data_IF_865205194658
#
_entry.id   IF_865205194658
#
_cell.length_a   1.000
_cell.length_b   1.000
_cell.length_c   1.000
_cell.angle_alpha   90.00
_cell.angle_beta   90.00
_cell.angle_gamma   90.00
#
_symmetry.space_group_name_H-M   'P 1'
#
loop_
_entity.id
_entity.type
_entity.pdbx_description
1 polymer ?
#
# COMPACT_ATOMS: atom_id res chain seq x y z
N UNK A 1 24.37 -2.73 -18.91
CA UNK A 1 23.10 -2.63 -17.95
C UNK A 1 22.23 -3.38 -18.36
N UNK A 2 22.08 -4.93 -18.56
CA UNK A 2 20.90 -5.50 -18.84
C UNK A 2 19.72 -5.41 -19.00
N UNK A 3 18.88 -5.31 -20.03
CA UNK A 3 17.85 -4.96 -20.43
C UNK A 3 17.23 -6.68 -19.46
N UNK A 4 16.57 -6.36 -18.37
CA UNK A 4 16.59 -7.88 -17.65
C UNK A 4 14.89 -7.93 -18.82
N UNK A 5 15.21 -9.31 -19.25
CA UNK A 5 14.19 -9.56 -20.17
C UNK A 5 12.62 -9.87 -19.68
N UNK A 6 11.98 -9.71 -20.10
CA UNK A 6 10.60 -8.63 -20.19
C UNK A 6 9.56 -10.09 -19.90
N UNK A 7 10.26 -11.40 -20.52
CA UNK A 7 9.85 -12.46 -19.93
C UNK A 7 10.52 -12.86 -18.53
N UNK A 8 10.84 -12.72 -18.29
CA UNK A 8 11.31 -12.68 -16.51
C UNK A 8 10.27 -12.47 -15.71
N UNK A 9 9.51 -11.39 -15.76
CA UNK A 9 8.54 -10.65 -14.95
C UNK A 9 7.19 -11.04 -15.59
N UNK A 10 6.66 -11.91 -14.97
CA UNK A 10 5.71 -13.17 -14.90
C UNK A 10 4.96 -12.76 -13.68
N UNK A 11 5.34 -12.14 -12.76
CA UNK A 11 4.21 -12.02 -11.56
C UNK A 11 3.10 -10.38 -11.44
N UNK A 12 2.47 -10.63 -11.20
CA UNK A 12 1.47 -8.78 -11.53
C UNK A 12 2.21 -7.67 -10.12
N UNK A 13 1.82 -6.75 -10.08
CA UNK A 13 2.60 -5.60 -9.55
C UNK A 13 1.90 -5.71 -8.16
N UNK A 14 3.14 -5.86 -6.68
CA UNK A 14 2.12 -5.61 -5.84
C UNK A 14 1.62 -4.02 -5.46
N UNK A 15 1.05 -3.70 -4.37
CA UNK A 15 0.18 -2.55 -4.50
C UNK A 15 1.55 -1.55 -3.98
N UNK A 16 2.22 -1.46 -3.27
CA UNK A 16 3.46 -0.95 -2.93
C UNK A 16 4.09 -0.20 -4.31
N UNK A 17 4.43 -1.23 -4.88
CA UNK A 17 5.04 -0.82 -6.74
C UNK A 17 4.11 -0.18 -7.08
N UNK A 18 2.60 -0.30 -7.30
CA UNK A 18 1.98 0.63 -7.98
C UNK A 18 1.96 1.62 -7.08
N UNK A 19 1.82 2.13 -5.76
CA UNK A 19 2.14 3.69 -5.30
C UNK A 19 3.21 4.11 -5.35
N UNK A 20 4.91 3.07 -5.37
CA UNK A 20 6.16 3.70 -5.58
C UNK A 20 6.19 4.12 -7.14
N UNK A 21 5.22 3.44 -8.22
CA UNK A 21 5.40 4.48 -8.98
C UNK A 21 4.34 5.27 -9.87
N UNK A 22 2.95 5.48 -8.90
CA UNK A 22 2.22 6.93 -8.92
C UNK A 22 3.10 7.85 -7.78
N UNK A 23 3.66 7.67 -7.22
CA UNK A 23 4.95 8.51 -6.60
C UNK A 23 5.91 9.28 -7.33
N UNK A 24 6.70 8.35 -8.16
CA UNK A 24 7.22 8.78 -9.24
C UNK A 24 7.02 9.52 -10.92
N UNK A 25 5.39 9.33 -10.40
CA UNK A 25 4.58 10.05 -11.40
C UNK A 25 3.96 9.76 -12.72
N UNK A 26 4.65 8.20 -12.74
CA UNK A 26 4.38 7.00 -13.76
C UNK A 26 2.96 6.91 -13.58
N UNK A 27 1.98 7.61 -14.22
CA UNK A 27 0.72 6.85 -14.23
C UNK A 27 0.39 6.45 -16.07
N UNK A 28 -0.77 5.88 -16.36
CA UNK A 28 -1.15 5.16 -17.44
C UNK A 28 -1.96 6.49 -18.24
N UNK A 29 -1.52 7.08 -19.54
CA UNK A 29 -1.80 8.01 -19.95
C UNK A 29 -2.07 7.54 -21.68
N UNK A 30 -3.48 7.67 -21.82
CA UNK A 30 -3.68 7.81 -23.51
C UNK A 30 -3.55 9.12 -24.15
N UNK A 31 -2.97 9.34 -25.19
CA UNK A 31 -3.29 10.32 -26.06
C UNK A 31 -4.43 10.56 -26.83
N UNK A 32 -4.80 9.20 -27.28
CA UNK A 32 -6.17 9.13 -28.09
C UNK A 32 -6.44 9.64 -27.48
N UNK A 33 -7.46 9.26 -26.58
CA UNK A 33 -8.29 9.52 -25.18
C UNK A 33 -8.34 11.54 -24.96
N UNK A 34 -7.37 12.07 -25.15
CA UNK A 34 -6.62 13.22 -24.62
C UNK A 34 -7.36 13.85 -25.89
N UNK A 35 -6.81 13.41 -26.99
CA UNK A 35 -7.18 13.91 -28.00
C UNK A 35 -8.67 14.01 -28.95
N UNK A 36 -9.24 12.76 -28.73
CA UNK A 36 -10.71 12.46 -28.58
C UNK A 36 -11.76 13.70 -27.54
N UNK A 37 -11.32 13.53 -26.45
CA UNK A 37 -12.00 14.69 -25.14
C UNK A 37 -11.83 16.04 -26.21
N UNK A 38 -10.67 17.01 -26.45
CA UNK A 38 -10.41 18.17 -26.77
C UNK A 38 -11.22 17.93 -27.86
N UNK A 39 -11.04 17.36 -28.92
CA UNK A 39 -12.19 17.58 -30.15
C UNK A 39 -13.64 17.64 -29.85
N UNK A 40 -14.07 16.66 -29.03
CA UNK A 40 -15.41 16.07 -28.75
C UNK A 40 -15.76 17.64 -27.51
N UNK A 41 -15.29 17.98 -26.72
CA UNK A 41 -15.63 19.14 -26.10
C UNK A 41 -15.75 20.30 -27.02
N UNK A 42 -14.43 20.31 -27.84
CA UNK A 42 -14.66 21.63 -29.04
C UNK A 42 -15.59 21.41 -30.16
N UNK A 43 -16.09 20.17 -30.34
CA UNK A 43 -17.36 20.29 -31.31
C UNK A 43 -18.42 20.60 -30.56
N UNK A 44 -18.81 19.94 -29.07
CA UNK A 44 -19.50 19.91 -28.61
C UNK A 44 -20.43 21.18 -27.68
N UNK A 45 -18.98 21.90 -27.42
CA UNK A 45 -19.35 23.40 -26.88
C UNK A 45 -18.80 24.52 -27.89
N UNK A 46 -19.33 24.08 -29.06
CA UNK A 46 -18.94 25.12 -30.59
C UNK A 46 -20.59 25.42 -30.57
N UNK A 47 -21.48 24.07 -30.64
CA UNK A 47 -22.63 23.19 -31.32
C UNK A 47 -23.19 24.45 -29.72
N UNK A 48 -23.77 23.60 -28.54
CA UNK A 48 -23.97 24.79 -27.19
C UNK A 48 -23.64 26.37 -27.19
N UNK A 49 -22.55 26.85 -27.87
CA UNK A 49 -22.18 28.09 -27.55
C UNK A 49 -22.27 28.91 -29.59
N UNK A 50 -22.77 28.44 -30.17
CA UNK A 50 -23.06 28.56 -31.85
C UNK A 50 -23.57 29.66 -31.02
N UNK A 51 -25.41 29.71 -30.84
CA UNK A 51 -25.95 30.90 -30.61
C UNK A 51 -25.19 32.30 -30.29
N UNK A 52 -24.72 32.04 -28.77
CA UNK A 52 -24.39 33.06 -28.16
C UNK A 52 -23.06 33.78 -28.57
N UNK A 53 -22.44 32.94 -29.23
CA UNK A 53 -20.57 33.39 -29.95
C UNK A 53 -21.49 33.90 -31.47
N UNK A 54 -22.32 33.40 -31.99
CA UNK A 54 -22.84 34.42 -33.24
C UNK A 54 -23.49 35.73 -32.99
N UNK A 55 -24.53 36.05 -31.77
CA UNK A 55 -25.02 36.54 -31.36
C UNK A 55 -24.28 37.71 -30.79
N UNK A 56 -23.53 37.69 -30.18
CA UNK A 56 -22.03 38.30 -29.29
C UNK A 56 -21.47 38.86 -30.24
N UNK A 57 -20.64 38.37 -30.91
CA UNK A 57 -19.60 38.81 -31.91
C UNK A 57 -20.43 39.95 -33.05
N UNK A 58 -22.00 39.64 -33.37
CA UNK A 58 -22.60 40.14 -34.13
C UNK A 58 -22.70 41.78 -33.62
N UNK A 59 -23.14 41.53 -32.14
CA UNK A 59 -23.47 42.94 -31.54
C UNK A 59 -21.67 43.50 -31.30
N UNK A 60 -20.56 42.65 -31.42
CA UNK A 60 -19.45 43.46 -31.05
C UNK A 60 -19.16 44.33 -32.75
N UNK A 61 -19.12 43.75 -33.62
CA UNK A 61 -19.23 44.21 -34.28
C UNK A 61 -19.93 45.26 -35.19
N UNK A 62 -21.26 45.14 -34.84
CA UNK A 62 -22.36 46.51 -34.83
C UNK A 62 -21.64 47.24 -33.74
N UNK A 63 -21.31 47.52 -32.77
CA UNK A 63 -20.87 48.27 -31.82
C UNK A 63 -19.58 48.64 -32.33
N UNK A 64 -18.79 48.45 -32.96
CA UNK A 64 -17.48 48.41 -33.39
C UNK A 64 -17.56 49.44 -35.27
N UNK A 65 -18.36 49.16 -35.30
CA UNK A 65 -18.74 49.94 -36.61
C UNK A 65 -19.95 50.87 -36.60
N UNK A 66 -20.81 51.49 -35.75
CA UNK A 66 -21.46 52.04 -35.36
C UNK A 66 -20.54 53.39 -34.05
N UNK A 67 -19.83 54.28 -34.79
CA UNK A 67 -19.18 55.08 -33.25
C UNK A 67 -19.86 56.46 -33.80
N UNK A 68 -20.05 57.11 -32.36
CA UNK A 68 -20.00 58.55 -32.61
C UNK A 68 -19.09 59.52 -32.58
N UNK A 69 -18.96 60.65 -33.30
CA UNK A 69 -17.92 61.31 -33.41
C UNK A 69 -17.35 61.77 -32.29
N UNK A 70 -17.92 62.28 -31.40
CA UNK A 70 -17.05 62.65 -30.60
C UNK A 70 -16.59 61.61 -29.82
N UNK A 71 -16.83 59.96 -29.73
CA UNK A 71 -16.02 59.15 -29.27
C UNK A 71 -14.62 58.96 -30.20
N UNK A 72 -14.71 59.12 -31.19
CA UNK A 72 -13.42 59.22 -32.46
C UNK A 72 -12.32 60.04 -32.24
N UNK A 73 -12.97 60.94 -31.53
CA UNK A 73 -12.05 61.99 -31.52
C UNK A 73 -11.24 61.94 -30.12
N UNK A 74 -11.79 61.08 -28.85
CA UNK A 74 -11.15 61.51 -27.70
C UNK A 74 -10.62 59.79 -27.39
N UNK A 75 -8.75 59.94 -27.30
CA UNK A 75 -8.57 58.78 -27.19
C UNK A 75 -8.50 57.79 -25.73
N UNK A 76 -8.81 58.57 -24.55
CA UNK A 76 -9.23 57.56 -23.56
C UNK A 76 -10.50 57.06 -23.99
N UNK A 77 -11.44 57.54 -24.23
CA UNK A 77 -12.93 56.65 -24.55
C UNK A 77 -12.62 55.92 -25.72
N UNK A 78 -12.02 56.02 -26.90
CA UNK A 78 -11.50 54.55 -27.63
C UNK A 78 -10.97 53.76 -27.12
N UNK A 79 -9.79 53.85 -25.95
CA UNK A 79 -9.18 53.11 -25.44
C UNK A 79 -9.62 52.11 -24.69
N UNK A 80 -11.47 52.65 -23.55
CA UNK A 80 -12.13 52.55 -22.63
C UNK A 80 -13.04 51.30 -23.44
N UNK A 81 -13.91 51.75 -24.65
CA UNK A 81 -14.58 51.19 -25.57
C UNK A 81 -13.93 49.92 -26.19
N UNK A 82 -12.52 49.71 -26.50
CA UNK A 82 -11.51 48.76 -27.03
C UNK A 82 -11.02 47.60 -26.01
N UNK A 83 -11.47 48.13 -24.46
CA UNK A 83 -11.03 47.66 -23.48
C UNK A 83 -12.47 46.87 -22.97
N UNK A 84 -13.75 47.35 -22.95
CA UNK A 84 -14.99 46.62 -22.82
C UNK A 84 -15.00 45.92 -24.00
N UNK A 85 -15.18 45.74 -25.33
CA UNK A 85 -15.19 44.99 -26.64
C UNK A 85 -14.06 43.95 -26.44
N UNK A 86 -13.45 44.12 -25.83
CA UNK A 86 -12.47 42.69 -25.72
C UNK A 86 -12.94 41.68 -24.36
N UNK A 87 -13.12 42.31 -23.66
CA UNK A 87 -13.62 41.70 -22.00
C UNK A 87 -15.01 41.44 -22.68
N UNK A 88 -16.35 41.89 -23.48
CA UNK A 88 -17.33 41.56 -23.99
C UNK A 88 -16.96 40.21 -24.96
N UNK A 89 -15.83 40.46 -26.12
CA UNK A 89 -15.47 38.94 -26.88
C UNK A 89 -14.65 37.74 -25.86
N UNK A 90 -14.41 38.08 -25.24
CA UNK A 90 -13.54 37.08 -23.96
C UNK A 90 -14.78 36.52 -23.56
N UNK A 91 -15.56 37.13 -22.36
CA UNK A 91 -17.07 37.02 -22.24
C UNK A 91 -17.87 35.97 -22.72
N UNK A 92 -18.15 35.96 -23.91
CA UNK A 92 -18.96 35.29 -25.31
C UNK A 92 -18.06 34.29 -25.16
N UNK A 93 -16.52 34.06 -25.49
CA UNK A 93 -16.27 32.88 -25.87
C UNK A 93 -15.75 31.96 -24.38
N UNK A 94 -15.58 32.74 -23.62
CA UNK A 94 -15.13 31.99 -22.15
C UNK A 94 -15.94 30.48 -21.75
N UNK A 95 -17.16 30.58 -22.36
CA UNK A 95 -17.91 28.95 -21.71
C UNK A 95 -17.03 28.02 -22.84
N UNK A 96 -16.58 28.48 -23.82
CA UNK A 96 -15.97 27.37 -24.76
C UNK A 96 -14.81 26.88 -24.11
N UNK A 97 -14.36 28.01 -24.19
CA UNK A 97 -12.78 28.37 -23.65
C UNK A 97 -12.78 27.01 -22.27
N UNK A 98 -13.92 27.60 -21.27
CA UNK A 98 -13.99 26.90 -20.16
C UNK A 98 -14.20 25.43 -20.42
N UNK A 99 -14.90 25.19 -21.41
CA UNK A 99 -15.05 23.43 -21.61
C UNK A 99 -13.61 22.77 -22.19
N UNK A 100 -13.13 23.48 -22.96
CA UNK A 100 -11.79 23.15 -23.41
C UNK A 100 -10.77 22.77 -22.47
N UNK A 101 -10.83 23.76 -21.38
CA UNK A 101 -9.95 23.59 -20.14
C UNK A 101 -10.50 22.27 -19.32
N UNK A 102 -11.09 22.22 -19.19
CA UNK A 102 -11.74 21.13 -18.49
C UNK A 102 -11.92 19.93 -18.98
N UNK A 103 -12.00 19.16 -20.42
CA UNK A 103 -11.40 18.50 -21.38
C UNK A 103 -10.34 17.90 -21.34
N UNK A 104 -9.29 19.15 -21.04
CA UNK A 104 -8.01 18.97 -21.14
C UNK A 104 -6.99 18.43 -19.91
N UNK A 105 -7.64 18.90 -19.07
CA UNK A 105 -7.52 18.31 -17.38
C UNK A 105 -8.27 17.01 -17.25
N UNK A 106 -9.24 16.75 -17.30
CA UNK A 106 -10.31 15.70 -17.12
C UNK A 106 -9.99 14.06 -17.99
N UNK A 107 -8.95 14.52 -19.32
CA UNK A 107 -9.27 13.66 -20.01
C UNK A 107 -7.48 12.52 -19.72
N UNK A 108 -6.55 13.30 -19.63
CA UNK A 108 -5.97 12.99 -19.03
C UNK A 108 -6.26 12.13 -17.36
N UNK A 109 -6.58 12.90 -16.04
CA UNK A 109 -7.21 12.54 -15.31
C UNK A 109 -8.00 11.25 -15.26
N UNK A 110 -8.94 11.08 -16.63
CA UNK A 110 -9.89 9.95 -16.30
C UNK A 110 -8.79 8.57 -16.25
N UNK A 111 -7.56 8.40 -16.85
CA UNK A 111 -6.66 7.01 -16.94
C UNK A 111 -5.77 7.18 -15.82
N UNK A 112 -5.04 8.55 -15.48
CA UNK A 112 -4.15 8.03 -14.91
C UNK A 112 -4.51 8.39 -12.87
N UNK A 113 -5.39 8.69 -13.03
CA UNK A 113 -5.95 9.49 -12.01
C UNK A 113 -5.33 10.84 -11.37
N UNK A 114 -6.04 11.48 -10.20
CA UNK A 114 -5.37 12.76 -9.43
C UNK A 114 -3.80 12.12 -8.82
N UNK A 115 -2.95 12.90 -9.26
CA UNK A 115 -1.58 12.29 -9.02
C UNK A 115 -1.26 13.76 -9.41
N UNK A 116 -0.12 14.33 -8.02
CA UNK A 116 0.29 15.36 -7.37
C UNK A 116 2.10 14.92 -7.02
N UNK A 117 2.83 15.25 -7.91
CA UNK A 117 4.55 14.87 -7.41
C UNK A 117 4.89 16.27 -7.46
N UNK A 118 6.37 16.27 -6.75
CA UNK A 118 6.82 17.50 -7.10
C UNK A 118 8.58 16.50 -7.79
N UNK A 119 8.45 15.20 -7.49
CA UNK A 119 9.63 14.12 -7.98
C UNK A 119 9.68 14.47 -9.85
N UNK A 120 8.46 14.80 -10.42
CA UNK A 120 8.92 15.17 -11.78
C UNK A 120 9.48 16.29 -11.92
N UNK A 121 9.19 17.36 -11.13
CA UNK A 121 9.65 18.77 -11.76
C UNK A 121 11.17 18.28 -11.49
N UNK A 122 11.90 17.88 -11.17
CA UNK A 122 13.48 17.73 -10.87
C UNK A 122 13.99 17.36 -12.06
N UNK A 123 14.84 18.60 -12.43
CA UNK A 123 16.15 18.07 -13.88
C UNK A 123 16.24 16.42 -14.06
N UNK A 124 16.33 15.65 -15.10
CA UNK A 124 16.38 14.49 -15.12
C UNK A 124 17.52 14.40 -16.63
N UNK A 125 18.78 14.84 -16.31
CA UNK A 125 19.62 14.63 -17.50
C UNK A 125 19.55 13.37 -18.20
N UNK A 126 19.54 12.04 -17.53
CA UNK A 126 19.30 11.01 -18.14
C UNK A 126 18.10 10.91 -19.35
N UNK A 127 16.94 11.73 -19.25
CA UNK A 127 16.08 11.99 -20.06
C UNK A 127 16.45 12.82 -21.37
N UNK A 128 17.47 13.28 -21.54
CA UNK A 128 18.50 14.31 -22.60
C UNK A 128 19.33 13.36 -23.48
N UNK A 129 19.66 11.66 -23.33
CA UNK A 129 20.54 11.44 -23.77
C UNK A 129 19.95 10.35 -25.47
N UNK A 130 20.54 11.42 -26.56
CA UNK A 130 19.64 11.36 -27.71
C UNK A 130 20.28 9.63 -28.33
N UNK A 131 21.87 9.06 -27.94
CA UNK A 131 21.50 7.49 -27.85
C UNK A 131 20.09 6.79 -27.66
N UNK A 132 19.70 6.63 -26.46
CA UNK A 132 18.63 6.03 -25.93
C UNK A 132 16.77 6.72 -26.44
N UNK A 133 17.27 7.98 -26.84
CA UNK A 133 16.07 8.15 -27.62
C UNK A 133 15.88 7.66 -29.36
N UNK A 134 17.12 7.71 -29.85
CA UNK A 134 17.08 6.69 -30.90
C UNK A 134 16.57 5.34 -30.74
N UNK A 135 16.98 4.58 -29.76
CA UNK A 135 16.75 3.31 -29.65
C UNK A 135 15.79 3.03 -29.23
N UNK A 136 14.71 4.29 -28.55
CA UNK A 136 12.94 4.04 -28.43
C UNK A 136 12.33 4.62 -29.49
N UNK A 137 13.01 5.31 -30.49
CA UNK A 137 12.06 5.52 -31.63
C UNK A 137 12.38 4.07 -32.73
N UNK A 138 13.52 3.77 -32.90
CA UNK A 138 13.47 2.43 -33.61
C UNK A 138 13.18 1.06 -32.47
N UNK A 139 12.14 1.17 -31.86
CA UNK A 139 11.78 -0.02 -30.85
C UNK A 139 10.94 -0.59 -31.49
N UNK A 140 9.95 -2.14 -31.43
CA UNK A 140 9.22 -2.55 -31.14
C UNK A 140 7.59 -1.69 -31.17
N UNK A 141 7.82 -0.88 -29.87
CA UNK A 141 7.05 0.22 -29.52
C UNK A 141 6.56 1.47 -30.57
N UNK A 142 8.06 2.04 -30.91
CA UNK A 142 8.01 2.90 -32.43
C UNK A 142 7.53 2.26 -33.28
N UNK A 143 7.59 1.35 -33.72
CA UNK A 143 6.77 0.33 -34.85
C UNK A 143 5.22 0.11 -34.21
N UNK A 144 4.99 -0.36 -33.48
CA UNK A 144 3.29 -0.06 -32.96
C UNK A 144 2.92 0.92 -33.25
N UNK A 145 3.39 2.08 -32.25
CA UNK A 145 2.85 3.53 -32.79
C UNK A 145 2.83 4.38 -34.13
N UNK A 146 3.58 3.58 -34.75
CA UNK A 146 3.59 4.50 -36.35
C UNK A 146 2.31 3.53 -36.91
N UNK A 147 2.30 2.10 -36.91
CA UNK A 147 1.29 1.27 -37.45
C UNK A 147 -0.04 2.14 -36.99
N UNK A 148 -0.15 2.39 -35.67
CA UNK A 148 -1.26 2.77 -34.93
C UNK A 148 -1.44 4.33 -36.30
N UNK A 149 -0.27 5.11 -35.83
CA UNK A 149 -0.90 6.52 -36.15
C UNK A 149 -0.75 6.54 -37.91
N UNK A 150 -0.62 5.86 -38.65
CA UNK A 150 -0.81 5.42 -40.15
C UNK A 150 -2.50 4.90 -40.08
N UNK A 151 -2.81 4.08 -39.56
CA UNK A 151 -4.67 3.29 -39.53
C UNK A 151 -5.45 4.83 -39.00
N UNK A 152 -5.17 5.38 -37.76
CA UNK A 152 -5.79 5.89 -37.39
C UNK A 152 -6.04 7.33 -38.11
N UNK A 153 -5.12 7.97 -39.05
CA UNK A 153 -5.03 8.63 -39.64
C UNK A 153 -5.94 7.92 -41.21
N UNK A 154 -6.04 7.29 -41.91
CA UNK A 154 -6.81 6.49 -42.91
C UNK A 154 -8.02 6.32 -42.30
N UNK A 155 -8.29 6.23 -41.19
CA UNK A 155 -9.56 5.99 -40.50
C UNK A 155 -10.09 7.43 -40.78
N UNK A 156 -8.83 8.78 -39.97
CA UNK A 156 -10.20 9.70 -39.78
C UNK A 156 -10.44 10.13 -41.29
N UNK A 157 -9.05 10.23 -42.06
CA UNK A 157 -8.98 10.82 -43.42
C UNK A 157 -10.15 9.75 -44.44
N UNK A 158 -10.78 8.38 -44.51
CA UNK A 158 -11.88 8.04 -45.21
C UNK A 158 -12.97 8.45 -44.73
N UNK A 159 -13.55 8.44 -43.19
CA UNK A 159 -14.30 9.25 -42.77
C UNK A 159 -14.55 10.80 -42.58
N UNK A 160 -13.71 11.19 -43.00
CA UNK A 160 -13.95 12.84 -43.54
C UNK A 160 -14.00 12.93 -45.03
N UNK A 161 -13.39 12.13 -45.89
CA UNK A 161 -13.87 11.83 -47.31
C UNK A 161 -15.13 11.97 -47.24
N UNK A 162 -15.54 10.79 -46.53
CA UNK A 162 -16.84 10.10 -47.12
C UNK A 162 -17.83 11.44 -46.40
N UNK A 163 -17.74 11.98 -45.53
CA UNK A 163 -18.63 12.56 -44.73
C UNK A 163 -18.88 13.68 -45.86
N UNK A 164 -17.48 14.78 -46.52
CA UNK A 164 -17.98 15.60 -47.56
C UNK A 164 -18.67 15.31 -48.58
N UNK A 165 -18.17 13.77 -49.37
CA UNK A 165 -18.69 13.39 -50.58
C UNK A 165 -20.17 13.44 -50.34
N UNK A 166 -20.85 12.72 -49.30
CA UNK A 166 -22.09 12.47 -48.81
C UNK A 166 -23.08 13.69 -48.97
N UNK A 167 -22.66 14.65 -48.95
CA UNK A 167 -23.01 16.23 -48.65
C UNK A 167 -22.26 16.96 -50.02
N UNK A 168 -22.01 16.47 -50.72
CA UNK A 168 -21.32 17.15 -52.24
C UNK A 168 -22.33 17.69 -52.70
N UNK A 169 -23.74 17.38 -53.14
CA UNK A 169 -24.86 17.86 -54.05
C UNK A 169 -25.59 18.87 -52.97
N UNK A 170 -25.46 18.86 -51.54
CA UNK A 170 -26.24 19.97 -50.52
C UNK A 170 -25.08 21.11 -50.68
N UNK A 171 -23.53 21.04 -50.71
CA UNK A 171 -22.90 22.19 -50.92
C UNK A 171 -22.85 22.83 -52.07
N UNK A 172 -22.94 22.01 -53.25
CA UNK A 172 -23.25 22.82 -54.46
C UNK A 172 -24.06 23.71 -54.31
N UNK A 173 -25.69 22.78 -53.79
CA UNK A 173 -26.89 23.92 -53.89
C UNK A 173 -26.49 25.05 -53.45
N UNK A 174 -25.69 25.27 -52.23
CA UNK A 174 -25.60 26.23 -51.53
C UNK A 174 -25.48 27.85 -52.17
N UNK A 175 -24.80 27.72 -53.68
CA UNK A 175 -24.11 28.38 -54.31
C UNK A 175 -25.73 29.33 -55.19
N UNK A 176 -26.67 28.72 -54.54
CA UNK A 176 -28.17 29.32 -55.46
C UNK A 176 -29.25 29.76 -53.76
N UNK A 177 -28.42 29.59 -52.83
CA UNK A 177 -29.08 30.09 -51.38
C UNK A 177 -28.90 31.33 -51.29
N UNK A 178 -29.84 32.26 -50.58
CA UNK A 178 -29.59 33.39 -50.04
C UNK A 178 -28.61 33.31 -48.78
N UNK A 179 -27.54 34.17 -48.51
CA UNK A 179 -26.96 34.18 -47.67
C UNK A 179 -27.61 33.85 -45.95
N UNK A 180 -28.63 34.19 -45.77
CA UNK A 180 -29.47 34.01 -44.85
C UNK A 180 -30.14 32.95 -44.28
N UNK A 181 -30.46 32.13 -45.77
CA UNK A 181 -30.62 30.28 -45.59
C UNK A 181 -29.51 29.60 -45.48
N UNK A 182 -28.05 30.34 -46.05
CA UNK A 182 -27.10 29.29 -46.46
C UNK A 182 -26.61 28.97 -44.89
N UNK A 183 -26.14 30.17 -43.91
CA UNK A 183 -25.33 30.68 -43.13
C UNK A 183 -25.73 29.26 -41.63
N UNK A 184 -27.18 29.29 -41.75
CA UNK A 184 -27.43 27.98 -40.68
C UNK A 184 -27.20 26.61 -41.06
N UNK A 185 -27.58 26.31 -42.74
CA UNK A 185 -27.31 24.99 -43.13
C UNK A 185 -25.91 24.54 -43.37
N UNK A 186 -24.98 25.83 -43.54
CA UNK A 186 -23.93 25.13 -43.29
C UNK A 186 -23.10 24.88 -41.86
N UNK A 187 -23.06 25.62 -41.07
CA UNK A 187 -23.01 25.25 -40.04
C UNK A 187 -23.37 24.17 -39.19
N UNK A 188 -24.82 23.53 -39.13
CA UNK A 188 -24.99 22.46 -39.61
C UNK A 188 -24.53 21.02 -39.90
N UNK A 189 -23.93 21.66 -41.30
CA UNK A 189 -23.26 20.38 -41.97
C UNK A 189 -21.75 20.50 -41.55
N UNK A 190 -21.71 21.26 -40.85
CA UNK A 190 -20.10 21.17 -40.43
C UNK A 190 -19.78 20.22 -39.23
N UNK A 191 -21.30 20.84 -38.21
CA UNK A 191 -21.06 19.91 -37.46
C UNK A 191 -21.64 18.61 -37.43
N UNK A 192 -22.28 18.07 -38.10
CA UNK A 192 -22.45 16.64 -38.72
C UNK A 192 -21.05 16.04 -39.40
N UNK A 193 -20.66 16.81 -40.06
CA UNK A 193 -19.03 16.65 -40.40
C UNK A 193 -18.05 15.97 -39.20
N UNK A 194 -18.44 17.26 -38.15
CA UNK A 194 -17.53 17.39 -37.45
C UNK A 194 -17.39 15.87 -36.01
N UNK A 195 -18.86 15.74 -35.91
CA UNK A 195 -19.07 14.46 -35.49
C UNK A 195 -19.17 13.39 -35.92
N UNK A 196 -19.41 12.81 -36.93
CA UNK A 196 -18.78 11.99 -37.45
C UNK A 196 -16.91 12.03 -37.88
N UNK A 197 -16.23 12.94 -37.48
CA UNK A 197 -14.69 12.53 -37.42
C UNK A 197 -14.42 12.35 -35.75
N UNK A 198 -15.22 13.03 -35.03
CA UNK A 198 -14.94 12.68 -33.45
C UNK A 198 -15.36 11.15 -33.24
N UNK A 199 -16.48 10.99 -33.81
CA UNK A 199 -16.84 9.44 -34.01
C UNK A 199 -15.81 8.33 -33.93
N UNK A 200 -14.61 8.88 -35.23
CA UNK A 200 -13.99 7.86 -35.71
C UNK A 200 -12.61 8.06 -34.31
N UNK A 201 -12.94 9.12 -33.70
CA UNK A 201 -11.59 9.22 -32.73
C UNK A 201 -12.30 8.90 -31.76
N UNK A 202 -13.36 8.48 -31.55
CA UNK A 202 -13.69 7.54 -30.18
C UNK A 202 -13.29 5.81 -30.16
N UNK A 203 -13.74 5.60 -31.34
CA UNK A 203 -13.12 4.19 -31.83
C UNK A 203 -11.57 3.94 -31.79
N UNK A 204 -10.90 5.07 -32.10
CA UNK A 204 -9.55 4.86 -31.99
C UNK A 204 -9.03 5.00 -30.66
N UNK A 205 -9.92 5.76 -29.41
CA UNK A 205 -9.32 6.05 -28.20
C UNK A 205 -10.07 4.92 -27.36
N UNK A 206 -11.13 4.04 -27.86
CA UNK A 206 -11.77 2.79 -27.28
C UNK A 206 -10.82 1.40 -27.48
N UNK A 207 -9.76 1.73 -28.62
CA UNK A 207 -8.75 0.33 -28.81
C UNK A 207 -7.41 1.18 -28.19
N UNK A 208 -7.34 2.06 -28.05
CA UNK A 208 -6.19 2.78 -27.32
C UNK A 208 -6.11 2.45 -26.12
N UNK A 209 -6.54 3.24 -25.03
CA UNK A 209 -7.20 2.79 -24.08
C UNK A 209 -6.71 1.25 -23.01
N UNK A 210 -7.72 0.70 -23.47
CA UNK A 210 -6.97 -0.61 -22.96
C UNK A 210 -6.14 -1.41 -23.41
N UNK A 211 -5.01 -0.67 -24.57
CA UNK A 211 -3.61 -1.01 -24.85
C UNK A 211 -3.11 -0.34 -23.63
N UNK A 212 -3.15 0.92 -23.66
CA UNK A 212 -2.06 1.37 -22.97
C UNK A 212 -2.81 1.58 -21.53
N UNK A 213 -3.66 0.93 -20.69
CA UNK A 213 -2.98 0.53 -19.65
C UNK A 213 -2.68 -1.11 -19.69
N UNK A 214 -2.80 -1.79 -20.45
CA UNK A 214 -2.45 -3.13 -20.33
C UNK A 214 -1.07 -2.98 -20.33
N UNK A 215 -0.59 -2.16 -21.55
CA UNK A 215 0.88 -1.83 -21.31
C UNK A 215 1.56 -1.53 -20.34
N UNK A 216 0.64 -0.27 -19.85
CA UNK A 216 1.47 0.07 -17.99
C UNK A 216 1.67 -1.32 -17.34
N UNK A 217 0.84 -1.06 -16.83
CA UNK A 217 0.74 -2.75 -15.90
C UNK A 217 1.36 -4.06 -16.29
N UNK A 218 1.72 -4.34 -17.52
CA UNK A 218 2.53 -5.56 -18.34
C UNK A 218 3.86 -4.46 -17.82
N UNK A 219 4.39 -3.01 -17.82
CA UNK A 219 5.38 -2.93 -17.28
C UNK A 219 5.89 -2.30 -15.65
N UNK A 220 5.30 -2.91 -15.29
CA UNK A 220 5.24 -2.96 -13.69
C UNK A 220 4.86 -4.25 -13.15
N UNK A 221 5.01 -5.04 -13.95
CA UNK A 221 5.09 -6.58 -13.55
C UNK A 221 6.14 -6.93 -12.93
N UNK A 222 6.61 -7.54 -12.11
CA UNK A 222 7.28 -8.24 -11.09
C UNK A 222 7.79 -9.55 -11.69
N UNK A 223 9.31 -9.88 -11.14
CA UNK A 223 9.80 -11.29 -11.31
C UNK A 223 9.27 -11.89 -10.16
N UNK A 224 9.57 -13.12 -9.94
CA UNK A 224 9.71 -13.66 -8.76
C UNK A 224 10.88 -13.60 -7.83
N UNK A 225 12.24 -13.04 -7.84
CA UNK A 225 13.04 -12.22 -7.26
C UNK A 225 12.50 -11.78 -6.58
N UNK A 226 11.87 -10.33 -7.39
CA UNK A 226 11.61 -9.16 -7.37
C UNK A 226 10.56 -8.89 -6.15
N UNK A 227 9.72 -10.00 -6.00
CA UNK A 227 8.73 -10.03 -4.87
C UNK A 227 9.17 -10.88 -3.56
N UNK A 228 10.11 -11.62 -3.47
CA UNK A 228 10.52 -12.28 -2.53
C UNK A 228 11.14 -11.15 -1.64
N UNK A 229 11.75 -10.46 -2.56
CA UNK A 229 12.81 -9.11 -2.22
C UNK A 229 11.82 -8.42 -1.45
N UNK A 230 10.68 -8.11 -2.24
CA UNK A 230 9.66 -7.02 -1.17
C UNK A 230 9.11 -7.48 0.05
N UNK A 231 8.35 -9.12 -0.52
CA UNK A 231 8.20 -9.51 1.47
C UNK A 231 9.40 -9.67 2.43
N UNK A 232 10.45 -9.69 2.26
CA UNK A 232 11.23 -9.99 2.67
C UNK A 232 11.38 -8.41 3.68
N UNK A 233 11.28 -7.05 2.97
CA UNK A 233 11.17 -5.59 3.30
C UNK A 233 10.57 -5.34 4.20
N UNK A 234 9.24 -5.87 3.66
CA UNK A 234 8.31 -5.71 4.48
C UNK A 234 8.08 -6.48 5.66
N UNK A 235 8.08 -7.81 5.28
CA UNK A 235 7.71 -8.53 6.67
C UNK A 235 8.51 -9.04 7.79
N UNK A 236 9.93 -8.54 7.47
CA UNK A 236 11.52 -8.36 7.45
C UNK A 236 11.82 -10.55 7.57
N UNK A 237 12.80 -10.63 7.43
CA UNK A 237 13.86 -12.08 6.76
C UNK A 237 12.80 -13.11 8.45
N UNK A 238 12.06 -14.46 8.11
CA UNK A 238 11.57 -15.34 8.81
C UNK A 238 12.83 -15.70 9.30
N UNK A 239 14.23 -16.16 9.27
CA UNK A 239 14.94 -16.29 9.93
C UNK A 239 15.74 -15.59 11.15
N UNK A 240 15.64 -14.05 10.65
CA UNK A 240 15.61 -13.16 11.71
C UNK A 240 14.63 -13.27 12.83
N UNK A 241 13.09 -13.25 12.16
CA UNK A 241 12.51 -13.35 13.58
C UNK A 241 12.77 -14.36 14.29
N UNK A 242 13.06 -15.38 13.59
CA UNK A 242 13.09 -16.99 14.33
C UNK A 242 14.38 -16.67 15.51
N UNK A 243 15.78 -16.28 15.36
CA UNK A 243 16.31 -15.91 15.46
C UNK A 243 16.81 -15.16 16.67
N UNK A 244 15.72 -14.24 16.75
CA UNK A 244 15.11 -12.89 17.91
C UNK A 244 14.78 -13.78 18.96
N UNK A 245 13.69 -14.49 18.36
CA UNK A 245 12.98 -15.46 19.71
C UNK A 245 13.44 -16.51 20.31
N UNK A 246 14.86 -16.99 19.56
CA UNK A 246 15.78 -17.56 20.52
C UNK A 246 16.46 -16.97 21.21
N UNK A 247 16.97 -16.06 20.84
CA UNK A 247 17.99 -15.12 21.55
C UNK A 247 17.04 -14.84 22.99
N UNK A 248 15.69 -13.73 23.00
CA UNK A 248 15.25 -13.97 23.87
C UNK A 248 14.63 -15.24 24.74
N UNK A 249 13.94 -16.32 24.39
CA UNK A 249 14.26 -17.13 25.47
C UNK A 249 15.64 -17.94 25.95
N UNK A 250 16.45 -17.36 25.35
CA UNK A 250 17.90 -17.79 26.03
C UNK A 250 18.44 -16.68 26.87
N UNK A 251 18.44 -15.66 26.72
CA UNK A 251 18.50 -14.43 27.87
C UNK A 251 17.46 -14.16 29.11
N UNK A 252 15.52 -14.90 29.29
CA UNK A 252 15.21 -15.53 29.86
C UNK A 252 15.39 -16.32 30.83
N UNK A 253 16.23 -17.95 30.53
CA UNK A 253 16.72 -18.63 31.11
C UNK A 253 17.93 -18.49 31.35
N UNK A 254 18.83 -17.25 31.33
CA UNK A 254 20.27 -17.27 31.81
C UNK A 254 19.60 -16.38 33.04
N UNK A 255 18.17 -15.39 33.34
CA UNK A 255 17.99 -15.02 34.18
C UNK A 255 17.44 -15.69 35.32
N UNK A 256 16.49 -16.64 34.65
CA UNK A 256 15.73 -17.70 35.39
C UNK A 256 17.13 -18.03 37.05
N UNK A 257 18.22 -18.57 35.65
CA UNK A 257 19.01 -19.68 36.19
C UNK A 257 19.70 -18.37 37.10
N UNK A 258 19.92 -17.26 37.49
CA UNK A 258 20.73 -16.44 37.71
C UNK A 258 19.57 -16.21 39.39
N UNK A 259 18.40 -16.49 39.55
CA UNK A 259 17.86 -16.08 40.49
C UNK A 259 17.95 -17.78 41.25
N UNK A 260 18.27 -19.12 41.32
CA UNK A 260 18.60 -20.03 41.89
C UNK A 260 19.08 -20.13 43.10
N UNK A 261 20.13 -19.64 42.95
CA UNK A 261 21.19 -19.23 44.31
C UNK A 261 20.68 -18.58 45.48
N UNK A 262 19.10 -17.86 45.03
CA UNK A 262 18.84 -17.38 46.13
C UNK A 262 17.59 -17.88 46.60
N UNK A 263 17.40 -19.63 46.35
CA UNK A 263 16.26 -20.46 46.66
C UNK A 263 16.60 -20.90 48.21
N UNK A 264 15.41 -21.19 48.74
CA UNK A 264 15.54 -21.54 50.16
C UNK A 264 14.94 -23.23 50.10
N UNK A 265 14.51 -23.57 49.21
CA UNK A 265 14.28 -25.19 48.89
C UNK A 265 13.74 -25.41 47.47
N UNK A 266 14.86 -26.76 46.96
CA UNK A 266 14.07 -27.13 45.80
C UNK A 266 13.65 -28.57 45.87
N UNK A 267 12.13 -28.50 45.22
CA UNK A 267 11.41 -29.48 44.88
C UNK A 267 11.83 -30.15 43.93
N UNK A 268 11.56 -31.45 43.28
CA UNK A 268 12.06 -32.20 42.21
C UNK A 268 10.63 -33.37 41.98
N UNK A 269 10.98 -33.85 40.82
CA UNK A 269 10.38 -34.92 40.80
C UNK A 269 11.88 -35.44 39.73
N UNK A 270 12.44 -36.68 40.32
CA UNK A 270 13.82 -37.40 39.68
C UNK A 270 14.04 -36.60 38.91
N UNK A 271 13.28 -37.10 37.44
CA UNK A 271 13.49 -37.38 36.14
C UNK A 271 13.05 -36.21 35.24
N UNK A 272 12.33 -35.36 35.73
CA UNK A 272 11.45 -34.91 34.88
C UNK A 272 11.29 -33.70 35.31
N UNK A 273 11.29 -32.87 36.40
CA UNK A 273 10.88 -31.62 37.20
C UNK A 273 11.78 -30.80 38.45
N UNK A 274 11.95 -29.90 38.29
CA UNK A 274 12.59 -29.26 39.51
C UNK A 274 12.06 -27.67 39.20
N UNK A 275 11.51 -27.06 40.77
CA UNK A 275 10.95 -26.29 40.50
C UNK A 275 11.81 -25.41 42.46
N UNK A 276 12.33 -24.00 42.20
CA UNK A 276 13.12 -23.50 42.92
C UNK A 276 12.24 -22.79 43.47
N UNK A 277 11.90 -22.61 45.42
CA UNK A 277 11.17 -21.97 46.05
C UNK A 277 12.07 -20.54 47.28
N UNK A 278 11.57 -19.56 46.75
CA UNK A 278 12.12 -18.68 48.24
C UNK A 278 10.75 -18.31 49.23
N UNK A 279 11.12 -17.92 50.30
CA UNK A 279 10.54 -17.77 50.96
C UNK A 279 11.02 -16.51 52.26
N UNK A 280 10.78 -15.65 51.99
CA UNK A 280 11.20 -14.57 53.26
C UNK A 280 10.46 -13.76 54.69
N UNK A 281 10.77 -13.61 55.45
CA UNK A 281 9.43 -13.30 56.94
C UNK A 281 8.35 -12.15 56.47
N UNK A 282 8.47 -10.97 55.34
CA UNK A 282 7.81 -10.46 54.92
C UNK A 282 7.26 -10.86 53.45
N UNK A 283 7.19 -12.14 52.80
CA UNK A 283 6.21 -12.27 52.00
C UNK A 283 4.62 -12.78 52.25
N UNK A 284 3.75 -12.79 51.84
CA UNK A 284 2.58 -13.30 51.91
C UNK A 284 2.23 -14.77 52.14
N UNK A 285 3.31 -15.22 50.51
CA UNK A 285 3.31 -16.32 50.40
C UNK A 285 4.37 -16.81 49.52
N UNK A 286 5.19 -18.36 49.91
CA UNK A 286 6.39 -18.42 48.92
C UNK A 286 6.27 -18.44 47.44
N UNK A 287 7.30 -17.85 46.70
CA UNK A 287 7.81 -17.51 45.36
C UNK A 287 8.39 -18.56 44.53
N UNK A 288 8.09 -18.88 43.29
CA UNK A 288 8.80 -19.41 42.61
C UNK A 288 10.21 -18.80 42.14
N UNK A 289 11.15 -19.01 41.92
CA UNK A 289 11.92 -18.36 41.27
C UNK A 289 12.64 -19.19 39.99
N UNK A 290 13.07 -20.12 39.90
CA UNK A 290 13.11 -20.94 38.85
C UNK A 290 12.21 -22.44 38.36
N UNK A 291 11.66 -22.69 37.82
CA UNK A 291 11.48 -23.85 37.35
C UNK A 291 11.67 -24.29 36.07
N UNK A 292 11.84 -25.63 35.87
CA UNK A 292 12.12 -26.78 34.95
C UNK A 292 12.13 -27.96 34.47
N UNK A 293 11.66 -28.30 33.26
CA UNK A 293 11.82 -29.73 33.13
C UNK A 293 13.16 -30.27 31.95
N UNK A 294 13.46 -31.57 32.64
CA UNK A 294 14.28 -32.41 32.20
C UNK A 294 15.91 -31.81 32.26
N UNK A 295 16.50 -31.42 31.03
CA UNK A 295 17.85 -30.94 31.14
C UNK A 295 18.25 -29.48 31.85
N UNK A 296 16.64 -28.76 31.90
CA UNK A 296 17.05 -27.60 32.56
C UNK A 296 16.20 -27.79 34.37
N UNK A 297 15.90 -29.29 34.78
CA UNK A 297 15.79 -29.44 35.83
C UNK A 297 16.90 -29.91 36.53
N UNK A 298 17.46 -30.69 35.51
CA UNK A 298 19.29 -31.12 35.97
C UNK A 298 19.77 -30.26 36.14
N UNK A 299 19.77 -28.93 35.67
CA UNK A 299 20.81 -27.82 35.77
C UNK A 299 20.07 -26.88 37.06
N UNK A 300 19.32 -26.89 37.08
CA UNK A 300 18.52 -26.40 38.90
C UNK A 300 18.72 -27.36 39.80
N UNK A 301 18.52 -29.02 39.90
CA UNK A 301 19.61 -29.51 40.39
C UNK A 301 21.01 -29.54 40.89
N UNK A 302 21.75 -29.40 39.69
CA UNK A 302 22.92 -28.69 39.60
C UNK A 302 23.52 -27.87 40.58
N UNK A 303 22.74 -26.50 40.11
CA UNK A 303 22.69 -25.48 40.79
C UNK A 303 22.95 -25.08 42.69
N UNK A 304 21.60 -26.02 42.59
CA UNK A 304 21.19 -26.14 44.39
C UNK A 304 22.10 -26.95 44.90
N UNK A 305 22.88 -28.42 44.74
CA UNK A 305 23.73 -28.87 45.06
C UNK A 305 25.15 -27.82 45.31
N UNK A 306 25.46 -27.28 44.56
CA UNK A 306 26.40 -26.20 43.98
C UNK A 306 26.48 -24.75 45.50
N UNK A 307 25.43 -24.52 45.85
CA UNK A 307 24.95 -23.35 46.51
C UNK A 307 24.68 -24.34 47.98
N UNK A 308 24.30 -25.32 48.09
CA UNK A 308 24.00 -26.27 48.94
C UNK A 308 22.92 -25.50 49.35
N UNK A 309 21.74 -25.59 48.38
CA UNK A 309 20.29 -25.66 48.70
C UNK A 309 19.79 -26.88 48.86
N UNK A 310 18.47 -26.98 49.95
CA UNK A 310 18.22 -27.96 50.51
C UNK A 310 17.23 -28.47 48.96
N UNK A 311 17.49 -30.45 49.09
CA UNK A 311 17.09 -30.81 47.82
C UNK A 311 15.14 -31.80 48.44
N UNK A 312 14.70 -31.22 48.37
CA UNK A 312 13.72 -32.39 48.61
C UNK A 312 12.48 -32.99 47.17
N UNK A 313 12.35 -34.45 47.21
CA UNK A 313 12.07 -35.56 46.62
C UNK A 313 10.27 -35.58 46.76
N UNK A 314 9.31 -34.37 46.31
CA UNK A 314 8.26 -34.64 46.58
C UNK A 314 7.44 -34.89 45.13
N UNK A 315 7.52 -35.81 44.26
CA UNK A 315 7.26 -35.89 42.71
C UNK A 315 5.79 -35.35 42.58
N UNK A 316 4.70 -35.25 43.38
CA UNK A 316 3.45 -34.76 43.42
C UNK A 316 3.36 -33.30 43.43
N UNK A 317 3.83 -32.25 44.49
CA UNK A 317 4.46 -30.92 44.21
C UNK A 317 5.06 -31.02 43.32
N UNK A 318 6.21 -31.25 43.22
CA UNK A 318 7.21 -30.56 42.30
C UNK A 318 6.10 -30.70 40.07
N UNK A 319 5.56 -31.40 39.88
CA UNK A 319 4.12 -31.34 39.23
C UNK A 319 3.14 -30.45 39.73
N UNK A 320 2.59 -30.25 40.42
CA UNK A 320 1.96 -29.25 40.87
C UNK A 320 2.37 -28.14 40.67
N UNK A 321 3.02 -27.46 41.31
CA UNK A 321 3.98 -26.24 41.34
C UNK A 321 4.22 -26.07 39.60
N UNK A 322 4.95 -26.70 38.98
CA UNK A 322 5.53 -26.71 37.56
C UNK A 322 4.25 -26.28 36.72
N UNK A 323 3.25 -26.95 36.80
CA UNK A 323 1.62 -26.38 35.78
C UNK A 323 1.00 -25.53 36.44
N UNK A 324 1.00 -25.08 37.65
CA UNK A 324 -0.02 -23.78 38.10
C UNK A 324 0.52 -22.79 38.56
N UNK A 325 2.27 -22.60 38.94
CA UNK A 325 2.65 -21.74 39.21
C UNK A 325 4.02 -20.63 38.17
N UNK A 326 3.74 -19.48 37.68
CA UNK A 326 4.70 -19.14 36.62
C UNK A 326 5.90 -18.75 37.26
N UNK A 327 7.07 -18.59 36.96
CA UNK A 327 7.83 -17.87 37.63
C UNK A 327 7.91 -16.48 38.13
N UNK A 328 8.46 -16.15 39.16
CA UNK A 328 8.41 -14.88 39.65
C UNK A 328 6.58 -14.58 40.44
N UNK A 329 5.89 -15.77 40.62
CA UNK A 329 4.71 -15.48 40.98
C UNK A 329 4.67 -16.39 42.47
N UNK A 330 3.89 -16.12 43.93
CA UNK A 330 3.17 -16.39 44.58
C UNK A 330 2.47 -17.80 44.47
N UNK A 331 2.50 -19.13 44.92
CA UNK A 331 2.16 -19.84 45.25
C UNK A 331 0.95 -19.80 45.58
N UNK A 332 -0.50 -20.48 44.95
CA UNK A 332 -1.52 -20.25 45.66
C UNK A 332 -1.79 -20.77 46.69
N UNK A 333 -2.93 -20.59 47.75
CA UNK A 333 -3.71 -21.16 48.55
C UNK A 333 -3.83 -22.60 48.50
N UNK A 334 -4.26 -23.38 47.93
CA UNK A 334 -4.40 -24.29 47.49
C UNK A 334 -2.85 -25.41 47.77
N UNK A 335 -1.90 -25.08 48.14
CA UNK A 335 -0.29 -25.64 47.79
C UNK A 335 0.23 -25.27 49.23
N UNK A 336 -0.43 -24.10 49.53
CA UNK A 336 -0.12 -23.73 50.76
C UNK A 336 0.49 -24.69 51.96
N UNK A 337 -0.45 -25.60 52.72
CA UNK A 337 -0.21 -26.53 53.83
C UNK A 337 1.28 -27.56 53.26
N UNK A 338 1.09 -27.89 51.87
CA UNK A 338 2.41 -28.76 50.90
C UNK A 338 3.63 -28.32 51.14
N UNK A 339 3.61 -26.71 50.92
CA UNK A 339 4.43 -26.34 50.61
C UNK A 339 5.04 -25.84 52.37
N UNK A 340 4.21 -25.17 52.70
CA UNK A 340 4.52 -25.32 54.86
C UNK A 340 5.15 -26.74 54.74
N UNK A 341 4.83 -27.31 54.63
CA UNK A 341 5.42 -28.76 55.82
C UNK A 341 6.98 -28.96 55.05
N UNK A 342 7.11 -28.62 53.36
CA UNK A 342 8.47 -28.66 52.89
C UNK A 342 9.25 -27.33 53.47
N UNK A 343 9.03 -26.43 53.87
CA UNK A 343 10.08 -25.24 54.26
C UNK A 343 9.80 -25.43 56.06
N UNK A 344 8.84 -26.45 56.77
CA UNK A 344 9.52 -26.67 57.67
C UNK A 344 10.40 -27.36 58.34
N UNK A 345 10.42 -28.59 57.31
CA UNK A 345 11.24 -29.42 57.24
C UNK A 345 12.71 -28.85 56.81
N UNK A 346 12.83 -28.00 55.95
CA UNK A 346 13.88 -26.64 55.61
C UNK A 346 14.19 -26.50 56.82
N UNK A 347 13.49 -25.59 58.13
CA UNK A 347 14.13 -25.06 58.66
C UNK A 347 14.46 -25.67 59.86
N UNK A 348 13.63 -27.07 59.97
CA UNK A 348 14.22 -28.31 61.16
C UNK A 348 15.65 -28.48 60.70
N UNK A 349 15.99 -28.51 59.16
CA UNK A 349 16.84 -28.82 58.71
C UNK A 349 18.18 -28.07 58.92
N UNK A 350 17.96 -26.87 59.19
CA UNK A 350 19.06 -25.59 58.81
C UNK A 350 19.52 -25.78 60.25
N UNK A 351 18.33 -25.88 61.22
CA UNK A 351 18.36 -25.99 62.70
C UNK A 351 19.46 -26.95 63.16
N UNK A 352 18.77 -28.03 62.82
CA UNK A 352 19.90 -29.24 63.10
C UNK A 352 21.09 -29.66 62.71
N UNK A 353 21.28 -28.23 61.30
CA UNK A 353 22.96 -28.85 60.90
C UNK A 353 23.61 -27.27 61.65
N UNK A 354 22.82 -26.37 62.48
CA UNK A 354 23.54 -25.26 63.25
C UNK A 354 23.66 -25.78 64.43
N UNK A 355 22.91 -26.15 65.21
CA UNK A 355 23.22 -26.46 67.02
C UNK A 355 23.39 -27.69 67.13
N UNK A 356 22.93 -28.81 66.05
CA UNK A 356 22.84 -30.19 66.52
C UNK A 356 21.42 -30.83 67.20
N UNK A 357 21.65 -31.89 67.22
CA UNK A 357 20.51 -32.56 67.67
C UNK A 357 19.56 -34.37 66.72
N UNK A 358 18.81 -34.35 67.33
CA UNK A 358 18.11 -35.55 66.07
C UNK A 358 17.76 -34.81 65.05
N UNK A 359 17.95 -35.91 64.10
CA UNK A 359 18.24 -35.04 62.24
C UNK A 359 16.02 -35.67 62.66
N UNK A 360 15.92 -34.36 61.38
CA UNK A 360 14.24 -34.34 60.91
C UNK A 360 13.69 -35.55 60.03
N UNK A 361 12.58 -35.96 60.12
CA UNK A 361 12.52 -36.68 59.40
C UNK A 361 12.15 -35.92 58.15
N UNK A 362 12.46 -36.69 56.63
CA UNK A 362 12.47 -36.38 55.75
C UNK A 362 10.45 -36.40 55.51
N UNK A 363 9.85 -35.61 54.83
CA UNK A 363 8.29 -35.49 54.38
C UNK A 363 8.43 -36.64 53.19
N UNK A 364 7.59 -37.20 53.42
CA UNK A 364 7.27 -38.51 52.45
C UNK A 364 5.96 -38.25 51.95
N UNK A 365 4.94 -38.18 52.76
CA UNK A 365 3.08 -37.59 52.63
C UNK A 365 3.01 -36.17 52.65
N UNK A 366 3.12 -35.37 51.31
CA UNK A 366 2.67 -34.07 51.53
C UNK A 366 1.33 -33.96 50.90
N UNK A 367 0.42 -33.26 51.99
CA UNK A 367 -0.90 -32.92 51.55
C UNK A 367 -0.89 -32.06 49.88
N UNK A 368 -0.64 -33.04 48.63
CA UNK A 368 -1.19 -32.02 47.30
C UNK A 368 -2.62 -32.27 47.15
N UNK A 369 -3.21 -31.73 47.04
CA UNK A 369 -4.77 -31.96 46.59
C UNK A 369 -4.69 -32.59 45.29
N UNK A 370 -6.02 -33.01 44.85
CA UNK A 370 -5.90 -34.38 43.65
C UNK A 370 -6.41 -33.51 42.71
N UNK A 371 -6.87 -32.30 42.48
CA UNK A 371 -7.54 -31.76 41.83
C UNK A 371 -6.17 -31.40 40.94
N UNK A 372 -5.09 -30.70 41.79
CA UNK A 372 -3.91 -29.97 41.05
C UNK A 372 -2.62 -31.19 40.74
N UNK A 373 -3.02 -32.56 41.27
CA UNK A 373 -1.95 -33.50 40.48
C UNK A 373 -2.23 -33.21 39.06
N UNK A 374 -1.13 -32.49 38.16
CA UNK A 374 -0.91 -32.59 36.98
C UNK A 374 -1.62 -34.25 36.55
N UNK A 375 -2.08 -34.37 35.35
CA UNK A 375 -2.66 -35.48 34.54
C UNK A 375 -1.30 -36.53 34.41
N UNK A 376 -1.57 -37.74 35.07
CA UNK A 376 -0.40 -38.65 34.61
C UNK A 376 -0.26 -38.59 33.48
N UNK A 377 0.72 -38.10 32.75
CA UNK A 377 0.91 -38.36 31.37
C UNK A 377 1.13 -40.27 30.46
N UNK A 378 -0.22 -40.40 30.00
CA UNK A 378 -0.29 -41.44 28.87
C UNK A 378 0.91 -41.65 27.66
N UNK A 379 1.37 -43.17 28.74
CA UNK A 379 2.82 -43.53 27.52
C UNK A 379 2.52 -42.90 25.91
N UNK A 380 3.41 -42.38 25.48
CA UNK A 380 2.96 -42.09 24.12
C UNK A 380 3.84 -43.45 22.95
N UNK A 381 3.01 -44.20 22.91
CA UNK A 381 3.63 -44.93 21.51
C UNK A 381 4.19 -44.18 20.37
N UNK A 382 5.21 -44.33 20.42
CA UNK A 382 5.93 -44.12 19.12
C UNK A 382 5.36 -44.39 18.01
N UNK A 383 4.95 -44.47 16.82
CA UNK A 383 4.89 -44.97 15.62
C UNK A 383 5.43 -43.57 14.79
#
# INVERSE_FOLDING_TARGET
>A
MAEDSDLEKTEPASPRRLEKAREEGQVARSRELSTFALLAAGVAGLWMTAERISQGFGQLMRRGMQFEPGTALDTHRMLSNAAHSGADALMTIAPLLGLLVLAAILAPMALGGWLFTTKSLAPNFGRLNPLKGFGRMFSVQGLIELVKAIAKTLLVGAVAYWAIARDRDAVMGLMTQSPRAALPYVGEMIVVCCAFIVASLLLVAAIDVPFQLWQHYKKLRMTKEEVRQENKENEGDPHLKAHIRQLQRQVARRRMMQDVPRADVIVTNPTHFAVALEYKDNMSAPRVLAKGTDLVAQRIREMGVEHNIPILEAPPLARALHAHVEIGHEIPATLYTAVAEVLAWVFQLRRWRAEGGVAPITPTELPVPAELAAPRRARSKRV
#
